data_IF_204223108559
#
_entry.id   IF_204223108559
#
_cell.length_a   1.000
_cell.length_b   1.000
_cell.length_c   1.000
_cell.angle_alpha   90.00
_cell.angle_beta   90.00
_cell.angle_gamma   90.00
#
_symmetry.space_group_name_H-M   'P 1'
#
loop_
_entity.id
_entity.type
_entity.pdbx_description
1 polymer ?
#
# COMPACT_ATOMS: atom_id res chain seq x y z
N UNK A 1 -10.46 -5.23 -7.45
CA UNK A 1 -10.76 -4.09 -7.10
C UNK A 1 -10.66 -3.96 -5.41
N UNK A 2 -10.27 -2.96 -4.75
CA UNK A 2 -10.17 -3.09 -3.01
C UNK A 2 -10.59 -1.54 -3.25
N UNK A 3 -11.42 -1.77 -1.53
CA UNK A 3 -11.41 -0.60 -1.07
C UNK A 3 -10.07 -0.58 0.46
N UNK A 4 -9.92 0.87 0.69
CA UNK A 4 -9.27 1.18 1.92
C UNK A 4 -9.88 2.11 2.78
N UNK A 5 -9.64 1.40 4.46
CA UNK A 5 -10.98 1.88 5.26
C UNK A 5 -9.57 2.33 6.51
N UNK A 6 -10.15 3.40 6.91
CA UNK A 6 -9.20 3.93 8.22
C UNK A 6 -9.63 2.83 9.42
N UNK A 7 -8.62 2.33 9.67
CA UNK A 7 -8.64 1.05 10.65
C UNK A 7 -9.39 1.76 12.14
N UNK A 8 -8.88 3.33 12.30
CA UNK A 8 -9.55 3.59 13.74
C UNK A 8 -10.75 3.89 13.61
N UNK A 9 -11.24 4.79 12.56
CA UNK A 9 -12.58 5.32 12.65
C UNK A 9 -13.80 4.33 11.98
N UNK A 10 -12.66 3.50 10.98
CA UNK A 10 -13.86 2.57 10.15
C UNK A 10 -14.22 3.36 8.66
N UNK A 11 -13.57 4.53 8.26
CA UNK A 11 -14.10 4.95 7.43
C UNK A 11 -13.44 5.07 6.38
N UNK A 12 -14.18 5.16 4.97
CA UNK A 12 -13.68 4.75 3.81
C UNK A 12 -12.61 5.79 3.35
N UNK A 13 -11.73 5.16 3.38
CA UNK A 13 -10.14 6.28 2.23
C UNK A 13 -10.22 6.13 0.91
N UNK A 14 -10.23 4.86 0.46
CA UNK A 14 -9.85 5.00 -0.81
C UNK A 14 -11.30 3.83 -1.51
N UNK A 15 -11.77 4.08 -2.68
CA UNK A 15 -12.84 3.08 -3.38
C UNK A 15 -12.93 2.80 -4.17
N UNK A 16 -12.80 1.25 -4.12
CA UNK A 16 -12.85 1.13 -5.50
C UNK A 16 -12.06 0.95 -6.90
N UNK A 17 -10.59 1.08 -6.07
CA UNK A 17 -9.25 1.15 -7.05
C UNK A 17 -8.29 -0.30 -7.25
N UNK A 18 -8.01 0.22 -8.11
CA UNK A 18 -7.24 -1.37 -8.82
C UNK A 18 -5.76 -2.02 -7.77
N UNK A 19 -5.64 -2.89 -8.33
CA UNK A 19 -4.43 -3.13 -7.78
C UNK A 19 -2.91 -2.85 -7.68
N UNK A 20 -2.87 -1.83 -9.13
CA UNK A 20 -1.64 -0.71 -9.26
C UNK A 20 -1.92 0.28 -8.24
N UNK A 21 -3.00 0.71 -8.29
CA UNK A 21 -3.49 1.87 -7.56
C UNK A 21 -3.12 1.62 -5.92
N UNK A 22 -3.34 0.70 -5.36
CA UNK A 22 -2.36 0.56 -4.38
C UNK A 22 -1.50 0.11 -3.84
N UNK A 23 -0.86 -0.87 -4.72
CA UNK A 23 0.07 -0.74 -4.27
C UNK A 23 1.34 0.61 -4.44
N UNK A 24 1.15 1.74 -5.50
CA UNK A 24 0.81 2.84 -5.57
C UNK A 24 0.98 4.00 -4.45
N UNK A 25 -0.01 3.51 -3.82
CA UNK A 25 -0.90 4.28 -2.40
C UNK A 25 0.34 3.63 -1.22
N UNK A 26 0.77 2.36 -1.07
CA UNK A 26 1.25 1.90 -0.05
C UNK A 26 3.29 2.57 -0.36
N UNK A 27 3.62 2.51 -1.53
CA UNK A 27 4.95 3.13 -1.69
C UNK A 27 4.62 4.76 -1.77
N UNK A 28 3.76 5.26 -1.90
CA UNK A 28 3.73 7.04 -1.34
C UNK A 28 3.44 7.24 -0.19
N UNK A 29 3.05 6.68 0.52
CA UNK A 29 3.15 6.22 1.96
C UNK A 29 4.09 5.80 2.91
N UNK A 30 4.96 4.85 2.33
CA UNK A 30 5.55 3.88 3.45
C UNK A 30 7.00 3.51 2.39
N UNK A 31 7.08 3.77 1.31
CA UNK A 31 8.60 3.36 0.80
C UNK A 31 9.71 4.53 1.05
N UNK A 32 10.54 3.74 1.10
CA UNK A 32 12.05 4.92 1.51
C UNK A 32 12.52 5.25 0.18
N UNK A 33 11.98 5.10 -0.58
CA UNK A 33 12.34 5.43 -2.47
C UNK A 33 11.37 5.14 -3.58
N UNK A 34 11.20 6.34 -4.18
CA UNK A 34 10.45 6.02 -5.68
C UNK A 34 10.66 4.81 -6.56
N UNK A 35 11.74 4.49 -6.20
CA UNK A 35 12.71 3.77 -7.52
C UNK A 35 13.27 2.16 -6.95
N UNK A 36 12.78 1.06 -7.82
CA UNK A 36 12.30 -0.20 -7.49
C UNK A 36 14.09 -0.53 -7.89
N UNK A 37 15.15 -0.02 -8.45
CA UNK A 37 16.58 0.23 -8.67
C UNK A 37 17.38 0.52 -7.48
N UNK A 38 16.94 1.59 -7.21
CA UNK A 38 17.48 2.23 -6.04
C UNK A 38 17.26 1.35 -4.36
N UNK A 39 15.89 1.12 -4.32
CA UNK A 39 15.66 -0.47 -3.91
C UNK A 39 16.46 -1.50 -3.73
N UNK A 40 16.30 -2.16 -4.42
CA UNK A 40 17.06 -3.55 -4.29
C UNK A 40 18.68 -2.74 -4.32
N UNK A 41 19.09 -1.78 -4.79
CA UNK A 41 20.76 -1.63 -4.92
C UNK A 41 21.22 -1.61 -3.78
N UNK A 42 20.20 -0.11 -2.60
CA UNK A 42 19.99 0.11 -1.39
C UNK A 42 19.66 -0.43 -0.26
N UNK A 43 19.16 -1.38 -0.35
CA UNK A 43 18.18 -1.84 0.17
C UNK A 43 16.97 -1.30 1.37
N UNK A 44 16.43 -0.76 0.16
CA UNK A 44 15.35 0.33 0.97
C UNK A 44 13.89 -0.08 0.62
N UNK A 45 13.25 0.55 1.47
CA UNK A 45 11.88 -0.22 1.55
C UNK A 45 11.12 -0.04 0.35
N UNK A 46 10.42 -0.82 -0.41
CA UNK A 46 9.64 -0.58 -2.01
C UNK A 46 8.71 -1.92 -2.28
N UNK A 47 7.45 -1.33 -2.50
CA UNK A 47 6.78 -2.66 -2.28
C UNK A 47 6.45 -2.59 -3.92
N UNK A 48 6.93 -4.03 -4.46
CA UNK A 48 6.43 -4.21 -6.21
C UNK A 48 5.50 -5.23 -6.39
N UNK A 49 4.45 -5.72 -5.17
CA UNK A 49 3.60 -6.68 -5.36
C UNK A 49 2.10 -6.04 -4.25
N UNK A 50 1.00 -6.74 -4.81
CA UNK A 50 -0.44 -6.19 -3.74
C UNK A 50 0.18 -7.17 -2.47
N UNK A 51 0.40 -8.54 -2.51
CA UNK A 51 0.64 -9.21 -0.91
C UNK A 51 1.32 -8.01 0.00
N UNK A 52 2.55 -7.81 -0.51
CA UNK A 52 3.38 -6.94 0.56
C UNK A 52 3.09 -5.51 1.00
N UNK A 53 2.28 -4.64 0.01
CA UNK A 53 1.67 -3.54 0.08
C UNK A 53 0.35 -3.65 0.74
N UNK A 54 -0.45 -4.79 0.70
CA UNK A 54 -1.43 -4.76 1.57
C UNK A 54 -1.96 -5.38 2.90
N UNK A 55 -0.26 -6.13 3.18
CA UNK A 55 0.52 -6.03 5.09
C UNK A 55 0.70 -5.33 5.54
N UNK A 56 1.16 -4.01 4.58
CA UNK A 56 2.26 -2.94 5.05
C UNK A 56 0.63 -2.18 5.67
N UNK A 57 -0.01 -1.70 4.77
CA UNK A 57 -1.09 -0.92 4.57
C UNK A 57 -2.17 -1.37 6.36
N UNK A 58 -2.30 -2.69 6.94
CA UNK A 58 -2.54 -3.28 7.67
C UNK A 58 -2.15 -3.09 8.82
N UNK A 59 -0.59 -2.91 8.57
CA UNK A 59 0.57 -3.04 9.74
C UNK A 59 0.14 -1.31 10.11
N UNK A 60 -0.07 -0.52 9.60
CA UNK A 60 0.40 1.16 9.61
C UNK A 60 -1.23 1.92 9.62
N UNK A 61 -2.32 0.75 10.10
CA UNK A 61 -3.88 1.89 10.27
C UNK A 61 -4.61 1.52 9.28
N UNK A 62 -4.35 1.24 8.23
CA UNK A 62 -5.73 0.77 7.38
C UNK A 62 -5.97 -0.60 7.51
N UNK A 63 -7.47 -0.80 6.75
CA UNK A 63 -7.68 -2.01 6.56
C UNK A 63 -8.03 -2.44 4.84
N UNK A 64 -7.80 -3.67 4.41
CA UNK A 64 -7.75 -3.17 2.86
C UNK A 64 -8.95 -4.50 2.51
N UNK A 65 -9.95 -4.17 1.64
CA UNK A 65 -11.24 -4.86 1.47
C UNK A 65 -11.07 -5.24 -0.11
N UNK A 66 -10.99 -6.43 -0.11
CA UNK A 66 -10.55 -7.30 -1.54
C UNK A 66 -12.22 -7.33 -2.38
N UNK A 67 -12.62 -6.93 -3.25
CA UNK A 67 -14.12 -7.20 -3.79
C UNK A 67 -14.10 -7.91 -5.33
#
# INVERSE_FOLDING_TARGET
MYNIYNKETGELFEKQITEQKLIDFANEEFAETDNIEDAIENDLLFYDNIYDAQMSLEAFGFTVEEL
#
